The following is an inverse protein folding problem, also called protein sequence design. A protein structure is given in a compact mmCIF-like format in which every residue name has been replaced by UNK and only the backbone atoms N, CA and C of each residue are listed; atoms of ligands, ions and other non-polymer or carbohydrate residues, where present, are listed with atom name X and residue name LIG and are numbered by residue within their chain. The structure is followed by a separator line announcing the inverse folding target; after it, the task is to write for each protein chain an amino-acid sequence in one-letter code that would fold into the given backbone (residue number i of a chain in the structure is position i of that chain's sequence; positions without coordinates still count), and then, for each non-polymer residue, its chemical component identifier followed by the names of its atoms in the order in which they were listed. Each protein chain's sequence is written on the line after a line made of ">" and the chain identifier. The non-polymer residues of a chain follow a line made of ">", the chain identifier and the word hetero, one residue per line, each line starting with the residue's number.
data_IF_192888721395
#
_entry.id   IF_192888721395
#
_cell.length_a   1.000
_cell.length_b   1.000
_cell.length_c   1.000
_cell.angle_alpha   90.00
_cell.angle_beta   90.00
_cell.angle_gamma   90.00
#
_symmetry.space_group_name_H-M   'P 1'
#
loop_
_entity.id
_entity.type
_entity.pdbx_description
1 polymer ?
#
# COMPACT_ATOMS: atom_id res chain seq x y z
N UNK A 1 17.32 -15.33 -0.90
CA UNK A 1 17.99 -14.98 0.14
C UNK A 1 16.52 -14.06 0.35
N UNK A 2 16.29 -13.97 1.24
CA UNK A 2 15.00 -12.68 1.35
C UNK A 2 15.52 -12.04 1.09
N UNK A 3 15.07 -10.58 0.63
CA UNK A 3 15.50 -9.37 0.45
C UNK A 3 15.45 -8.29 1.68
N UNK A 4 16.00 -8.09 2.37
CA UNK A 4 15.88 -7.33 4.05
C UNK A 4 15.41 -5.91 3.63
N UNK A 5 14.80 -5.62 2.29
CA UNK A 5 14.05 -3.88 1.68
C UNK A 5 12.53 -4.35 0.80
N UNK A 6 11.85 -5.55 1.31
CA UNK A 6 10.55 -5.85 0.37
C UNK A 6 9.49 -4.40 0.45
N UNK A 7 9.45 -3.88 1.60
CA UNK A 7 8.32 -2.83 2.07
C UNK A 7 9.62 -1.28 0.81
N UNK A 8 10.93 -1.29 0.69
CA UNK A 8 11.24 -0.80 0.01
C UNK A 8 11.50 -0.63 -1.46
N UNK A 9 11.66 -1.60 -2.12
CA UNK A 9 11.20 -2.09 -3.20
C UNK A 9 10.02 -2.49 -3.92
N UNK A 10 8.61 -2.21 -3.19
CA UNK A 10 7.49 -2.28 -3.11
C UNK A 10 7.31 -0.36 -3.36
N UNK A 11 7.46 0.72 -2.49
CA UNK A 11 7.85 1.69 -2.81
C UNK A 11 8.49 2.01 -4.10
N UNK A 12 9.85 1.34 -4.33
CA UNK A 12 10.36 1.54 -5.83
C UNK A 12 9.37 1.68 -6.97
N UNK A 13 8.66 0.18 -6.61
CA UNK A 13 8.01 -0.11 -7.98
C UNK A 13 6.67 0.76 -8.00
N UNK A 14 6.02 1.09 -7.08
CA UNK A 14 4.91 1.86 -6.72
C UNK A 14 5.23 3.56 -7.26
N UNK A 15 6.65 4.29 -6.98
CA UNK A 15 6.81 5.13 -7.64
C UNK A 15 6.95 5.36 -9.14
N UNK A 16 7.40 4.19 -10.07
CA UNK A 16 7.30 4.22 -11.22
C UNK A 16 6.11 3.71 -12.11
N UNK A 17 4.87 3.88 -11.41
CA UNK A 17 3.57 3.34 -11.45
C UNK A 17 2.99 4.88 -11.92
N UNK A 18 1.67 4.58 -12.70
CA UNK A 18 0.89 5.48 -13.21
C UNK A 18 -0.77 5.34 -11.89
N UNK A 19 -1.20 6.12 -12.05
CA UNK A 19 -2.25 6.34 -11.08
C UNK A 19 -3.55 5.63 -11.13
N UNK A 20 -3.85 5.12 -12.29
CA UNK A 20 -4.20 4.01 -12.71
C UNK A 20 -5.40 2.88 -11.87
N UNK A 21 -6.44 2.27 -12.37
CA UNK A 21 -6.72 1.17 -11.41
C UNK A 21 -6.06 -0.30 -11.69
N UNK A 22 -5.41 -0.60 -12.38
CA UNK A 22 -4.58 -1.66 -13.12
C UNK A 22 -3.20 -1.27 -11.85
N UNK A 23 -2.84 -0.42 -11.42
CA UNK A 23 -2.29 -0.31 -10.61
C UNK A 23 -1.95 -0.67 -9.65
N UNK A 24 -3.26 -0.26 -8.88
CA UNK A 24 -4.17 -0.63 -7.51
C UNK A 24 -3.99 -2.25 -7.75
N UNK A 25 -4.76 -3.11 -8.49
CA UNK A 25 -4.56 -4.20 -8.37
C UNK A 25 -3.14 -5.09 -8.41
N UNK A 26 -2.48 -4.78 -9.52
CA UNK A 26 -1.04 -5.19 -9.13
C UNK A 26 -0.74 -4.94 -8.05
N UNK A 27 -0.89 -3.55 -7.27
CA UNK A 27 -0.20 -3.67 -5.95
C UNK A 27 -0.53 -4.42 -5.17
N UNK A 28 -2.00 -4.69 -5.33
CA UNK A 28 -2.13 -5.60 -3.94
C UNK A 28 -2.10 -7.14 -4.06
N UNK A 29 -1.85 -7.69 -5.22
CA UNK A 29 -1.20 -9.08 -5.35
C UNK A 29 0.07 -8.87 -5.20
N UNK A 30 1.03 -7.96 -4.99
CA UNK A 30 2.17 -7.70 -4.86
C UNK A 30 2.59 -7.55 -3.23
N UNK A 31 1.96 -6.76 -2.54
CA UNK A 31 1.42 -6.63 -1.06
C UNK A 31 1.09 -7.89 -0.51
N UNK A 32 -0.07 -8.48 -1.13
CA UNK A 32 -0.27 -10.08 -0.70
C UNK A 32 1.13 -11.06 -1.00
N UNK A 33 1.68 -11.25 -1.67
CA UNK A 33 2.15 -12.27 -2.18
C UNK A 33 3.75 -11.90 -0.77
N UNK A 34 4.21 -10.29 -0.64
CA UNK A 34 5.28 -9.99 0.25
C UNK A 34 4.44 -10.57 1.45
N UNK A 35 3.36 -10.37 1.79
CA UNK A 35 2.98 -10.86 3.28
C UNK A 35 2.99 -12.44 3.54
N UNK A 36 3.20 -13.27 2.30
CA UNK A 36 2.99 -14.50 2.47
C UNK A 36 4.47 -14.91 2.52
N UNK A 37 5.45 -14.65 2.11
CA UNK A 37 6.81 -14.70 2.08
C UNK A 37 7.74 -14.04 3.40
N UNK A 38 7.00 -12.59 4.22
CA UNK A 38 7.72 -12.14 5.10
C UNK A 38 6.58 -12.19 6.59
N UNK A 39 6.68 -12.69 7.94
CA UNK A 39 5.93 -12.76 8.87
C UNK A 39 5.83 -11.33 9.53
N UNK A 40 6.90 -11.03 9.51
CA UNK A 40 7.15 -9.75 10.07
C UNK A 40 6.82 -8.45 9.41
N UNK A 41 6.48 -8.40 8.09
CA UNK A 41 6.06 -7.10 8.13
C UNK A 41 4.24 -7.26 7.44
N UNK A 42 4.25 -8.83 7.68
CA UNK A 42 2.78 -9.11 6.98
C UNK A 42 1.26 -8.64 7.53
N UNK A 43 1.58 -7.90 7.80
CA UNK A 43 0.31 -7.07 9.19
C UNK A 43 0.11 -5.97 7.94
N UNK A 44 1.49 -4.97 8.44
CA UNK A 44 1.03 -3.42 7.21
C UNK A 44 1.06 -3.84 6.08
N UNK A 45 1.14 -4.93 4.89
CA UNK A 45 1.23 -5.76 4.25
C UNK A 45 -0.15 -6.07 3.67
N UNK A 46 -0.97 -6.41 4.45
CA UNK A 46 -1.82 -6.95 4.47
C UNK A 46 -2.68 -5.87 4.46
N UNK A 47 -2.64 -4.69 5.51
CA UNK A 47 -3.57 -3.35 5.79
C UNK A 47 -3.80 -2.91 4.17
N UNK A 48 -2.67 -2.49 3.64
CA UNK A 48 -1.75 -1.92 2.50
C UNK A 48 -2.35 -2.45 1.42
N UNK A 49 -2.63 -4.16 1.16
CA UNK A 49 -3.59 -4.57 0.16
C UNK A 49 -5.29 -4.55 0.20
N UNK A 50 -5.35 -4.39 1.71
CA UNK A 50 -7.16 -3.98 1.99
C UNK A 50 -7.34 -2.94 1.65
N UNK A 51 -6.26 -1.98 1.75
CA UNK A 51 -6.62 -0.27 1.56
C UNK A 51 -6.62 -0.34 0.00
N UNK A 52 -5.74 -1.07 -1.01
CA UNK A 52 -5.90 -0.66 -2.51
C UNK A 52 -7.33 -1.68 -2.70
N UNK A 53 -7.62 -2.82 -2.23
CA UNK A 53 -8.76 -3.58 -2.74
C UNK A 53 -10.06 -2.71 -2.50
N UNK A 54 -9.89 -1.88 -1.14
CA UNK A 54 -11.21 -1.19 -1.07
C UNK A 54 -11.36 -0.56 -2.18
N UNK A 55 -10.38 0.73 -2.84
CA UNK A 55 -10.43 1.76 -3.70
C UNK A 55 -10.82 1.00 -4.96
N UNK A 56 -10.11 -0.13 -5.25
CA UNK A 56 -10.40 -0.67 -6.44
C UNK A 56 -12.36 -1.18 -6.46
N UNK A 57 -13.07 -1.64 -5.49
CA UNK A 57 -14.43 -2.03 -5.36
C UNK A 57 -14.80 -0.41 -5.45
N UNK A 58 -14.60 0.58 -4.60
CA UNK A 58 -15.34 1.74 -5.37
C UNK A 58 -15.61 2.07 -6.42
N UNK A 59 -14.63 1.99 -7.57
CA UNK A 59 -15.13 1.96 -8.95
C UNK A 59 -14.98 0.71 -9.74
N UNK A 60 -15.18 -0.11 -8.87
CA UNK A 60 -15.80 -1.38 -10.27
C UNK A 60 -17.42 -0.83 -10.91
N UNK A 61 -16.99 -0.50 -12.12
CA UNK A 61 -18.55 -0.72 -12.90
C UNK A 61 -18.59 1.12 -13.48
N UNK A 62 -17.28 1.96 -12.89
CA UNK A 62 -17.18 3.44 -12.82
C UNK A 62 -15.99 3.55 -13.23
N UNK A 63 -14.96 4.77 -14.38
CA UNK A 63 -14.06 5.27 -14.53
C UNK A 63 -14.32 5.96 -13.16
N UNK A 64 -12.16 5.79 -12.99
CA UNK A 64 -11.85 6.70 -12.00
C UNK A 64 -11.40 8.11 -12.30
N UNK A 65 -12.35 9.63 -11.64
CA UNK A 65 -12.05 10.42 -11.68
C UNK A 65 -10.48 10.85 -11.92
N UNK A 66 -10.00 11.65 -12.85
CA UNK A 66 -8.71 11.87 -12.86
C UNK A 66 -8.01 12.64 -11.58
N UNK A 67 -8.97 13.82 -11.07
CA UNK A 67 -8.72 14.47 -9.56
C UNK A 67 -8.33 13.45 -8.65
N UNK A 68 -9.54 12.04 -8.58
CA UNK A 68 -9.46 11.62 -7.75
C UNK A 68 -8.21 10.74 -7.67
N UNK A 69 -7.62 9.88 -8.81
CA UNK A 69 -6.49 9.09 -9.37
C UNK A 69 -5.04 9.86 -8.79
N UNK A 70 -4.85 11.02 -8.76
CA UNK A 70 -3.99 11.64 -8.56
C UNK A 70 -3.48 12.01 -6.74
N UNK A 71 -4.68 12.10 -5.99
CA UNK A 71 -4.87 12.05 -4.56
C UNK A 71 -4.39 10.92 -4.03
N UNK A 72 -5.69 9.86 -4.78
CA UNK A 72 -5.57 8.32 -4.27
C UNK A 72 -3.73 8.21 -4.10
N UNK A 73 -3.52 8.04 -5.46
CA UNK A 73 -1.99 7.57 -5.46
C UNK A 73 -0.81 8.11 -5.10
N UNK A 74 -0.91 9.12 -4.71
CA UNK A 74 -0.09 10.65 -3.92
C UNK A 74 -0.16 10.19 -2.23
N UNK A 75 -1.91 9.24 -2.11
CA UNK A 75 -1.96 9.36 -0.58
C UNK A 75 -0.94 7.50 -0.37
N UNK A 76 -1.60 7.11 -1.36
CA UNK A 76 -1.06 5.63 -1.11
C UNK A 76 0.61 5.39 -1.18
N UNK A 77 1.10 6.32 -1.87
CA UNK A 77 2.70 6.12 -1.97
C UNK A 77 3.32 7.02 -0.72
N UNK A 78 2.67 7.86 -0.33
CA UNK A 78 3.19 8.23 1.46
C UNK A 78 3.13 6.92 2.32
N UNK A 79 1.91 6.43 2.72
CA UNK A 79 1.50 5.13 3.17
C UNK A 79 2.64 4.23 3.53
N UNK A 80 2.97 4.05 2.10
CA UNK A 80 3.99 3.14 1.19
C UNK A 80 5.49 3.19 1.98
N UNK A 81 5.66 4.38 1.65
CA UNK A 81 7.04 5.44 1.65
C UNK A 81 7.26 5.21 3.70
N UNK A 82 6.27 5.49 4.68
CA UNK A 82 6.19 5.39 5.62
C UNK A 82 6.50 4.35 6.27
N UNK A 83 5.85 3.28 5.71
CA UNK A 83 6.22 1.65 5.55
C UNK A 83 7.69 0.99 5.84
N UNK A 84 8.20 1.93 4.69
CA UNK A 84 9.79 1.75 4.84
C UNK A 84 10.64 1.50 5.60
N UNK A 85 10.13 2.26 6.95
CA UNK A 85 11.04 2.31 7.58
C UNK A 85 10.51 1.55 9.06
N UNK A 86 9.52 0.68 8.65
CA UNK A 86 9.37 -0.06 9.45
C UNK A 86 9.84 -1.03 10.92
N UNK A 87 11.49 -1.95 10.70
CA UNK A 87 11.80 -2.27 11.21
C UNK A 87 12.51 -0.91 12.28
N UNK A 88 12.41 0.08 11.67
CA UNK A 88 13.22 1.20 12.76
C UNK A 88 12.40 1.89 13.48
N UNK A 89 11.45 2.02 13.30
CA UNK A 89 10.11 2.66 14.10
C UNK A 89 9.75 1.65 15.26
N UNK A 90 9.37 2.75 16.16
CA UNK A 90 8.99 2.44 17.57
C UNK A 90 7.69 1.65 17.51
N UNK A 91 7.46 0.62 18.31
CA UNK A 91 6.84 -0.41 18.20
C UNK A 91 4.67 0.93 18.41
N UNK A 92 5.11 1.75 19.45
CA UNK A 92 3.68 2.81 19.33
C UNK A 92 3.51 3.53 18.52
N UNK A 93 4.65 3.32 17.24
CA UNK A 93 4.59 4.59 15.78
C UNK A 93 4.00 3.53 15.42
N UNK A 94 4.91 2.14 15.25
CA UNK A 94 3.97 1.18 14.18
C UNK A 94 2.75 0.92 14.17
N UNK A 95 1.89 1.10 15.65
CA UNK A 95 0.02 0.49 15.75
C UNK A 95 -0.31 1.53 15.28
N UNK A 96 0.34 3.34 15.70
CA UNK A 96 -0.46 4.18 15.21
C UNK A 96 -0.25 4.10 13.73
N UNK A 97 0.93 3.74 12.92
CA UNK A 97 0.42 3.57 11.75
C UNK A 97 -0.37 3.02 11.05
N UNK A 98 -0.29 1.36 11.37
CA UNK A 98 -1.35 0.18 11.18
C UNK A 98 -3.01 1.18 11.43
N UNK A 99 -3.08 1.41 12.19
CA UNK A 99 -4.34 2.05 12.36
C UNK A 99 -4.83 3.31 11.45
N UNK A 100 -3.48 4.13 10.96
CA UNK A 100 -3.64 5.16 10.17
C UNK A 100 -3.79 4.61 8.68
N UNK A 101 -3.37 3.11 8.43
CA UNK A 101 -3.64 2.99 7.17
C UNK A 101 -5.10 2.10 7.12
N UNK A 102 -5.49 1.06 8.39
CA UNK A 102 -7.16 0.87 8.62
C UNK A 102 -7.65 1.54 8.40
N UNK A 103 -7.90 3.02 8.81
CA UNK A 103 -9.00 4.05 9.08
C UNK A 103 -8.84 4.71 7.64
N UNK A 104 -7.73 4.43 6.76
CA UNK A 104 -7.34 5.59 5.33
C UNK A 104 -8.64 5.04 4.25
N UNK A 105 -9.59 6.54 3.55
CA UNK A 105 -9.90 6.13 2.04
C UNK A 105 -9.22 6.43 1.55
N UNK A 106 -8.97 6.27 0.10
CA UNK A 106 -8.92 6.82 -1.05
C UNK A 106 -9.31 7.53 -2.04
N UNK A 107 -10.61 7.43 -1.88
CA UNK A 107 -11.25 8.28 -2.55
C UNK A 107 -12.40 9.28 -2.09
#
# INVERSE_FOLDING_TARGET
>A
MPQEDDLKDLYAWLSTQHNGLKTYNAFHSKALQLAREQQQNAAVLHLLAMLAERFISSYDESPLPVGVADRAFARLKQLVQKSTEWERTADADKIALLNEIACTELG
#
